data_IF_593867158377
#
_entry.id   IF_593867158377
#
_cell.length_a   1.000
_cell.length_b   1.000
_cell.length_c   1.000
_cell.angle_alpha   90.00
_cell.angle_beta   90.00
_cell.angle_gamma   90.00
#
_symmetry.space_group_name_H-M   'P 1'
#
loop_
_entity.id
_entity.type
_entity.pdbx_description
1 polymer ?
#
# COMPACT_ATOMS: atom_id res chain seq x y z
N UNK A 1 10.11 21.55 -5.06
CA UNK A 1 9.99 20.86 -5.80
C UNK A 1 9.04 19.57 -5.48
N UNK A 2 7.89 19.32 -6.34
CA UNK A 2 7.15 19.05 -6.26
C UNK A 2 7.10 18.04 -6.67
N UNK A 3 7.55 16.63 -5.88
CA UNK A 3 8.31 15.20 -6.29
C UNK A 3 6.33 14.88 -6.23
N UNK A 4 6.04 14.69 -7.63
CA UNK A 4 5.03 13.27 -7.94
C UNK A 4 5.38 12.01 -7.59
N UNK A 5 4.90 11.96 -5.90
CA UNK A 5 5.51 10.45 -5.18
C UNK A 5 4.45 9.58 -6.56
N UNK A 6 5.72 8.67 -6.31
CA UNK A 6 5.15 7.16 -7.37
C UNK A 6 4.11 6.44 -5.90
N UNK A 7 2.78 5.57 -6.57
CA UNK A 7 2.39 4.88 -5.46
C UNK A 7 2.83 3.92 -4.61
N UNK A 8 3.87 3.44 -5.43
CA UNK A 8 5.07 2.38 -4.49
C UNK A 8 5.76 3.55 -3.19
N UNK A 9 6.19 4.82 -3.17
CA UNK A 9 6.62 5.76 -2.52
C UNK A 9 5.82 6.23 -1.62
N UNK A 10 4.50 6.20 -1.43
CA UNK A 10 3.55 6.83 -0.87
C UNK A 10 3.67 5.33 0.07
N UNK A 11 3.51 3.90 -0.54
CA UNK A 11 2.75 3.42 -0.06
C UNK A 11 3.92 2.78 1.44
N UNK A 12 5.09 2.95 0.25
CA UNK A 12 6.48 2.12 1.57
C UNK A 12 6.85 3.33 2.61
N UNK A 13 6.12 4.83 2.76
CA UNK A 13 6.20 5.80 3.58
C UNK A 13 5.01 5.67 4.54
N UNK A 14 3.97 5.11 4.23
CA UNK A 14 3.08 4.53 5.35
C UNK A 14 2.74 3.55 5.81
N UNK A 15 3.72 2.57 5.27
CA UNK A 15 4.13 0.89 5.94
C UNK A 15 5.50 1.84 6.76
N UNK A 16 6.37 1.93 6.43
CA UNK A 16 7.61 2.75 7.15
C UNK A 16 7.18 4.01 8.42
N UNK A 17 6.22 4.66 8.19
CA UNK A 17 5.29 5.53 9.29
C UNK A 17 4.73 4.28 10.33
N UNK A 18 3.85 3.51 10.16
CA UNK A 18 3.41 2.28 10.80
C UNK A 18 4.09 2.00 11.46
N UNK A 19 5.29 0.76 10.62
CA UNK A 19 6.47 0.39 11.60
C UNK A 19 6.91 0.99 12.13
N UNK A 20 7.57 2.62 12.12
CA UNK A 20 8.54 3.55 12.99
C UNK A 20 7.30 3.95 14.28
N UNK A 21 6.06 3.25 14.64
CA UNK A 21 5.89 3.16 15.69
C UNK A 21 5.72 2.26 16.51
N UNK A 22 6.21 1.18 15.85
CA UNK A 22 6.94 0.10 16.99
C UNK A 22 8.29 -0.15 16.54
N UNK A 23 8.80 -0.65 18.06
CA UNK A 23 9.86 -0.57 18.50
C UNK A 23 11.22 -1.28 17.82
N UNK A 24 10.83 -2.05 16.51
CA UNK A 24 11.32 -2.76 15.80
C UNK A 24 11.84 -2.53 14.57
N UNK A 25 11.53 -1.33 14.17
CA UNK A 25 11.45 -0.75 12.73
C UNK A 25 12.98 0.15 12.33
N UNK A 26 13.80 -0.88 11.97
CA UNK A 26 14.87 0.10 12.02
C UNK A 26 15.47 -1.07 10.40
N UNK A 27 14.80 -1.87 9.89
CA UNK A 27 15.23 -2.46 8.92
C UNK A 27 14.17 -2.13 7.33
N UNK A 28 15.38 -1.81 6.57
CA UNK A 28 15.07 -1.61 5.01
C UNK A 28 14.10 -2.24 4.26
N UNK A 29 12.52 -1.20 4.30
CA UNK A 29 11.36 -2.27 3.77
C UNK A 29 11.75 -2.86 2.05
N UNK A 30 11.76 -3.62 1.89
CA UNK A 30 12.40 -4.56 0.49
C UNK A 30 10.66 -4.96 0.14
N UNK A 31 10.53 -4.51 -0.99
CA UNK A 31 9.57 -4.62 -2.07
C UNK A 31 8.43 -6.46 -2.03
N UNK A 32 9.81 -7.18 -1.43
CA UNK A 32 9.12 -8.95 -1.86
C UNK A 32 9.15 -9.16 -0.04
N UNK A 33 9.09 -7.74 0.45
CA UNK A 33 9.03 -8.56 2.20
C UNK A 33 7.25 -8.82 2.04
N UNK A 34 7.26 -9.51 2.88
CA UNK A 34 5.95 -9.90 3.16
C UNK A 34 5.41 -9.27 4.51
N UNK A 35 4.01 -8.75 4.25
CA UNK A 35 3.52 -7.59 5.15
C UNK A 35 3.61 -7.93 6.11
N UNK A 36 3.47 -9.84 6.46
CA UNK A 36 2.59 -10.52 7.88
C UNK A 36 3.98 -10.64 8.39
N UNK A 37 4.70 -10.49 7.51
CA UNK A 37 6.57 -10.74 8.24
C UNK A 37 7.39 -9.29 8.79
N UNK A 38 6.59 -8.40 8.48
CA UNK A 38 7.40 -7.08 8.79
C UNK A 38 6.53 -6.79 9.95
N UNK A 39 5.63 -7.56 10.44
CA UNK A 39 4.65 -7.23 11.73
C UNK A 39 3.17 -6.79 11.76
N UNK A 40 3.16 -6.30 10.16
CA UNK A 40 1.34 -5.82 9.80
C UNK A 40 0.40 -6.72 10.35
N UNK A 41 0.26 -6.15 11.45
CA UNK A 41 -1.47 -7.21 11.87
C UNK A 41 -2.40 -6.37 11.00
N UNK A 42 -3.45 -7.25 11.17
CA UNK A 42 -5.18 -7.12 10.17
C UNK A 42 -5.20 -5.40 10.42
N UNK A 43 -5.36 -4.88 11.71
CA UNK A 43 -5.87 -3.75 11.78
C UNK A 43 -4.77 -1.97 11.23
N UNK A 44 -3.49 -2.97 11.25
CA UNK A 44 -2.44 -1.94 10.53
C UNK A 44 -2.68 -1.47 9.18
N UNK A 45 -2.49 -3.13 8.71
CA UNK A 45 -2.94 -3.46 7.22
C UNK A 45 -4.25 -2.85 6.75
N UNK A 46 -5.54 -2.46 7.50
CA UNK A 46 -7.11 -1.75 7.19
C UNK A 46 -6.82 -0.31 7.36
N UNK A 47 -5.73 0.47 8.29
CA UNK A 47 -5.24 1.81 8.12
C UNK A 47 -4.82 1.82 7.39
N UNK A 48 -3.69 0.91 6.90
CA UNK A 48 -2.33 1.48 5.53
C UNK A 48 -3.71 2.03 4.47
N UNK A 49 -4.97 1.06 4.54
CA UNK A 49 -5.64 0.85 2.92
C UNK A 49 -6.21 2.10 3.21
N UNK A 50 -7.17 2.63 4.23
CA UNK A 50 -7.29 3.66 4.50
C UNK A 50 -6.77 5.26 4.40
N UNK A 51 -5.61 5.37 4.69
CA UNK A 51 -4.69 6.17 4.33
C UNK A 51 -4.37 6.08 3.38
N UNK A 52 -3.87 5.29 2.71
CA UNK A 52 -3.72 5.00 0.71
C UNK A 52 -4.77 5.86 0.01
N UNK A 53 -6.24 4.94 0.37
CA UNK A 53 -7.20 5.90 -0.13
C UNK A 53 -7.55 6.75 0.07
N UNK A 54 -7.10 7.53 0.85
CA UNK A 54 -7.29 8.75 1.34
C UNK A 54 -6.32 9.74 0.58
N UNK A 55 -5.05 9.37 0.56
CA UNK A 55 -3.65 10.11 -0.32
C UNK A 55 -3.79 9.65 -2.00
N UNK A 56 -4.18 8.44 -2.41
CA UNK A 56 -4.48 8.29 -4.03
C UNK A 56 -5.78 8.54 -4.39
N UNK A 57 -7.20 8.30 -3.46
CA UNK A 57 -7.92 8.53 -3.72
C UNK A 57 -8.73 7.02 -4.86
N UNK A 58 -8.19 6.16 -4.39
CA UNK A 58 -8.07 5.04 -5.09
C UNK A 58 -8.77 3.73 -4.09
N UNK A 59 -9.75 2.36 -4.16
CA UNK A 59 -9.66 1.72 -3.41
C UNK A 59 -9.24 0.22 -4.38
N UNK A 60 -8.46 -0.22 -4.07
CA UNK A 60 -8.19 -1.70 -5.14
C UNK A 60 -8.91 -2.86 -4.49
N UNK A 61 -9.54 -2.56 -3.36
CA UNK A 61 -9.70 -3.64 -2.77
C UNK A 61 -11.33 -3.59 -3.37
N UNK A 62 -12.60 -2.98 -3.88
CA UNK A 62 -13.79 -2.50 -3.65
C UNK A 62 -14.59 -3.29 -4.60
N UNK A 63 -13.37 -3.66 -6.06
CA UNK A 63 -13.85 -4.31 -7.32
C UNK A 63 -13.48 -5.80 -7.93
N UNK A 64 -11.96 -5.67 -7.81
CA UNK A 64 -11.23 -7.23 -7.90
C UNK A 64 -10.08 -7.57 -7.56
N UNK A 65 -9.89 -7.23 -6.08
CA UNK A 65 -8.71 -7.75 -5.83
C UNK A 65 -9.07 -7.94 -4.38
N UNK A 66 -9.17 -9.17 -3.91
CA UNK A 66 -9.22 -9.82 -2.37
C UNK A 66 -8.19 -9.34 -1.66
N UNK A 67 -8.16 -8.74 -0.33
CA UNK A 67 -7.28 -8.18 0.61
C UNK A 67 -5.96 -9.70 1.10
N UNK A 68 -6.50 -10.66 1.42
CA UNK A 68 -6.34 -12.25 1.44
C UNK A 68 -5.06 -12.53 0.10
N UNK A 69 -5.53 -11.71 -0.66
CA UNK A 69 -4.02 -12.11 -2.11
C UNK A 69 -3.04 -11.27 -1.94
N UNK A 70 -3.13 -10.60 -0.97
CA UNK A 70 -2.14 -9.38 -0.68
C UNK A 70 -1.07 -10.09 0.74
N UNK A 71 0.00 -10.36 0.05
CA UNK A 71 0.91 -11.22 0.81
C UNK A 71 1.96 -10.22 0.85
N UNK A 72 3.05 -9.15 0.00
CA UNK A 72 4.00 -8.72 -0.07
C UNK A 72 3.87 -7.29 -0.10
N UNK A 73 4.63 -6.08 -0.14
CA UNK A 73 4.32 -4.93 -0.67
C UNK A 73 4.19 -5.15 -2.04
N UNK A 74 4.82 -5.35 -3.00
CA UNK A 74 4.74 -5.36 -4.71
C UNK A 74 3.49 -5.63 -4.65
N UNK A 75 3.00 -7.24 -4.02
CA UNK A 75 1.59 -7.38 -4.36
C UNK A 75 0.37 -5.52 -4.03
N UNK A 76 1.12 -5.26 -3.01
CA UNK A 76 -0.10 -3.81 -2.46
C UNK A 76 -0.05 -2.67 -3.68
N UNK A 77 1.63 -2.61 -4.03
CA UNK A 77 1.74 -1.28 -4.91
C UNK A 77 1.07 -1.80 -6.10
N UNK A 78 0.90 -3.02 -6.90
CA UNK A 78 0.49 -3.68 -8.15
C UNK A 78 -0.93 -3.52 -7.65
N UNK A 79 -1.59 -3.68 -6.92
CA UNK A 79 -2.72 -3.49 -6.70
C UNK A 79 -3.61 -2.40 -7.07
N UNK A 80 -2.62 -1.46 -5.91
CA UNK A 80 -3.24 0.02 -6.18
C UNK A 80 -2.87 1.03 -7.56
N UNK A 81 -1.72 0.12 -8.00
CA UNK A 81 -1.41 0.98 -9.84
C UNK A 81 -2.21 0.24 -10.82
N UNK A 82 -2.97 -0.90 -10.62
CA UNK A 82 -3.89 -1.55 -11.54
C UNK A 82 -5.29 -0.79 -11.34
N UNK A 83 -5.72 -0.18 -10.01
CA UNK A 83 -6.75 0.44 -9.76
C UNK A 83 -6.82 1.77 -10.36
N UNK A 84 -5.92 2.90 -10.48
CA UNK A 84 -5.57 4.13 -10.58
C UNK A 84 -5.66 3.65 -12.47
N UNK A 85 -4.80 2.84 -12.63
CA UNK A 85 -4.90 2.62 -14.51
C UNK A 85 -6.26 2.08 -15.20
N UNK A 86 -6.84 1.50 -14.19
CA UNK A 86 -8.96 1.28 -14.91
C UNK A 86 -9.76 2.44 -14.65
N UNK A 87 -9.23 3.16 -13.31
CA UNK A 87 -10.01 4.34 -13.42
C UNK A 87 -9.82 5.47 -14.36
N UNK A 88 -8.52 5.24 -14.78
CA UNK A 88 -7.88 6.39 -15.39
C UNK A 88 -8.78 6.12 -17.24
N UNK A 89 -8.90 4.45 -17.57
CA UNK A 89 -9.43 3.94 -18.59
C UNK A 89 -10.86 4.15 -18.54
N UNK A 90 -11.42 4.11 -17.92
CA UNK A 90 -12.98 4.21 -17.23
C UNK A 90 -13.84 5.21 -17.58
N UNK A 91 -13.26 6.18 -17.82
CA UNK A 91 -13.88 7.37 -18.07
C UNK A 91 -13.96 7.40 -19.38
N UNK A 92 -14.59 7.08 -20.23
CA UNK A 92 -15.18 7.03 -21.70
C UNK A 92 -16.49 6.85 -21.52
#
# INVERSE_FOLDING_TARGET
MLVRKSVRSVIEQEIHALLMESEDASESLSADDELFELGLNSLMLAQLLIQLEAELGVDPFSEQVSITDIRSVSDLVNAYEQAIEARSQGEG
#
